data_IF_886861436165
#
_entry.id   IF_886861436165
#
_cell.length_a   1.000
_cell.length_b   1.000
_cell.length_c   1.000
_cell.angle_alpha   90.00
_cell.angle_beta   90.00
_cell.angle_gamma   90.00
#
_symmetry.space_group_name_H-M   'P 1'
#
loop_
_entity.id
_entity.type
_entity.pdbx_description
1 polymer ?
#
# COMPACT_ATOMS: atom_id res chain seq x y z
N UNK A 1 10.37 -2.28 18.85
CA UNK A 1 9.17 -1.48 18.23
C UNK A 1 9.35 -2.54 16.93
N UNK A 2 7.85 -2.98 16.54
CA UNK A 2 7.83 -3.88 15.52
C UNK A 2 6.76 -2.64 14.56
N UNK A 3 7.34 -2.40 13.82
CA UNK A 3 6.73 -1.84 12.52
C UNK A 3 5.84 -2.35 11.72
N UNK A 4 6.63 -3.46 11.47
CA UNK A 4 5.51 -4.58 10.11
C UNK A 4 4.32 -5.23 11.01
N UNK A 5 4.14 -5.09 12.26
CA UNK A 5 3.03 -5.61 13.12
C UNK A 5 1.59 -4.54 12.64
N UNK A 6 2.06 -3.26 13.07
CA UNK A 6 1.31 -1.92 13.13
C UNK A 6 1.26 -1.75 11.63
N UNK A 7 1.80 -1.86 10.75
CA UNK A 7 1.98 -2.04 9.44
C UNK A 7 0.54 -2.92 8.89
N UNK A 8 0.91 -4.23 9.30
CA UNK A 8 -0.32 -5.38 8.74
C UNK A 8 -1.26 -5.21 9.45
N UNK A 9 -1.50 -4.93 10.62
CA UNK A 9 -2.71 -4.97 11.31
C UNK A 9 -3.41 -3.48 10.61
N UNK A 10 -3.04 -2.41 10.36
CA UNK A 10 -3.42 -1.13 9.63
C UNK A 10 -4.20 -1.42 8.58
N UNK A 11 -3.63 -2.13 7.55
CA UNK A 11 -3.74 -2.91 5.97
C UNK A 11 -4.75 -3.59 6.04
N UNK A 12 -4.67 -4.82 7.18
CA UNK A 12 -6.16 -5.51 7.63
C UNK A 12 -7.06 -4.28 7.96
N UNK A 13 -7.01 -3.54 8.70
CA UNK A 13 -8.40 -2.58 9.01
C UNK A 13 -8.73 -1.66 8.20
N UNK A 14 -7.94 -1.39 7.14
CA UNK A 14 -8.22 -0.83 5.75
C UNK A 14 -9.10 -1.99 5.39
N UNK A 15 -8.90 -3.16 4.96
CA UNK A 15 -8.94 -4.28 3.92
C UNK A 15 -10.85 -4.06 4.34
N UNK A 16 -11.17 -4.42 5.73
CA UNK A 16 -12.55 -4.50 6.32
C UNK A 16 -13.42 -3.63 6.33
N UNK A 17 -13.01 -2.35 5.78
CA UNK A 17 -13.70 -1.53 5.76
C UNK A 17 -14.14 -0.92 3.92
N UNK A 18 -12.97 -1.25 2.97
CA UNK A 18 -13.08 -0.98 1.86
C UNK A 18 -14.50 -1.32 1.23
N UNK A 19 -14.52 -0.42 0.88
CA UNK A 19 -15.84 -0.29 -0.03
C UNK A 19 -15.47 -0.04 -1.84
N UNK A 20 -14.61 1.42 -2.31
CA UNK A 20 -14.36 1.07 -3.59
C UNK A 20 -12.88 1.58 -3.64
N UNK A 21 -12.92 2.87 -2.88
CA UNK A 21 -11.37 3.94 -2.84
C UNK A 21 -11.23 4.02 -1.69
N UNK A 22 -9.90 3.47 -1.21
CA UNK A 22 -9.03 4.17 -0.37
C UNK A 22 -7.92 4.18 -0.24
N UNK A 23 -7.76 5.79 0.85
CA UNK A 23 -6.69 6.22 0.85
C UNK A 23 -5.55 5.89 1.94
N UNK A 24 -4.24 5.89 1.71
CA UNK A 24 -3.26 6.06 2.75
C UNK A 24 -2.04 6.96 2.66
N UNK A 25 -2.24 8.07 3.42
CA UNK A 25 -1.62 8.86 3.51
C UNK A 25 -0.07 8.32 4.54
N UNK A 26 1.07 8.19 3.70
CA UNK A 26 1.98 7.99 3.94
C UNK A 26 3.22 9.15 3.97
N UNK A 27 3.17 10.53 4.03
CA UNK A 27 3.97 11.64 3.85
C UNK A 27 5.03 11.57 5.11
N UNK A 28 4.69 11.23 6.42
CA UNK A 28 5.50 10.75 7.69
C UNK A 28 6.27 9.26 7.46
N UNK A 29 6.15 8.78 6.51
CA UNK A 29 6.69 7.81 6.55
C UNK A 29 8.64 7.76 5.94
N UNK A 30 9.53 7.80 6.45
CA UNK A 30 10.73 7.53 5.60
C UNK A 30 11.11 6.91 5.00
N UNK A 31 10.45 5.58 5.16
CA UNK A 31 11.07 4.60 3.96
C UNK A 31 10.48 3.14 4.08
N UNK A 32 10.44 2.58 3.35
CA UNK A 32 9.83 1.18 3.15
C UNK A 32 10.77 -0.22 2.62
N UNK A 33 10.49 -0.97 3.03
CA UNK A 33 11.18 -2.30 1.79
C UNK A 33 10.33 -2.90 1.24
N UNK A 34 10.93 -4.17 1.20
CA UNK A 34 10.36 -4.94 -0.28
C UNK A 34 8.87 -5.19 0.48
N UNK A 35 9.27 -6.04 1.94
CA UNK A 35 8.02 -6.72 2.14
C UNK A 35 7.50 -5.74 2.63
N UNK A 36 7.10 -4.81 3.50
CA UNK A 36 6.15 -3.55 3.96
C UNK A 36 5.29 -3.21 2.53
N UNK A 37 5.77 -3.34 1.31
CA UNK A 37 5.62 -3.04 -0.50
C UNK A 37 4.58 -4.42 -0.67
N UNK A 38 5.31 -5.60 0.27
CA UNK A 38 4.47 -7.05 -0.92
C UNK A 38 3.35 -7.00 0.31
N UNK A 39 2.92 -6.34 1.83
CA UNK A 39 1.63 -6.12 2.20
C UNK A 39 1.01 -5.64 1.84
N UNK A 40 1.38 -4.12 1.41
CA UNK A 40 0.08 -3.29 0.65
C UNK A 40 -0.24 -3.99 -0.42
N UNK A 41 1.08 -4.93 -1.56
CA UNK A 41 0.13 -5.75 -2.65
C UNK A 41 -0.62 -6.36 -2.02
N UNK A 42 -0.33 -7.55 -1.56
CA UNK A 42 -0.86 -8.33 -1.07
C UNK A 42 -2.18 -8.36 -0.45
N UNK A 43 -2.59 -6.93 0.34
CA UNK A 43 -4.36 -6.07 0.86
C UNK A 43 -4.78 -5.89 -0.48
N UNK A 44 -4.24 -5.23 -1.39
CA UNK A 44 -4.92 -4.65 -2.60
C UNK A 44 -5.40 -5.69 -3.47
N UNK A 45 -4.52 -6.48 -3.77
CA UNK A 45 -5.19 -8.05 -4.41
C UNK A 45 -6.90 -8.74 -3.94
N UNK A 46 -6.17 -8.59 -2.36
CA UNK A 46 -7.44 -9.28 -1.31
C UNK A 46 -8.95 -8.23 -1.53
N UNK A 47 -8.69 -7.02 -2.35
CA UNK A 47 -10.16 -6.51 -2.10
C UNK A 47 -10.61 -7.01 -3.41
N UNK A 48 -12.05 -7.33 -2.97
CA UNK A 48 -13.36 -7.81 -4.02
C UNK A 48 -13.13 -6.54 -5.09
N UNK A 49 -13.58 -5.22 -4.80
CA UNK A 49 -13.51 -4.69 -5.68
C UNK A 49 -12.58 -3.10 -5.54
N UNK A 50 -12.28 -1.84 -6.64
CA UNK A 50 -11.66 -1.22 -6.13
C UNK A 50 -10.33 -1.09 -6.24
N UNK A 51 -9.83 0.15 -5.37
CA UNK A 51 -8.20 0.17 -5.27
C UNK A 51 -7.97 0.48 -4.03
N UNK A 52 -6.92 0.89 -3.70
CA UNK A 52 -6.01 1.67 -2.55
C UNK A 52 -4.96 2.65 -3.48
N UNK A 53 -5.17 4.08 -2.93
CA UNK A 53 -4.07 4.88 -3.19
C UNK A 53 -3.50 5.18 -2.15
N UNK A 54 -2.60 5.35 -2.90
CA UNK A 54 -1.61 5.58 -1.82
C UNK A 54 -1.18 7.28 -2.15
N UNK A 55 -0.91 7.96 -0.95
CA UNK A 55 -0.68 9.64 -0.90
C UNK A 55 0.29 9.74 -0.64
N UNK A 56 1.38 10.62 -1.04
CA UNK A 56 2.72 11.02 -0.81
C UNK A 56 3.96 9.99 -0.31
N UNK A 57 3.74 8.70 -1.05
CA UNK A 57 4.91 7.47 -0.01
C UNK A 57 6.40 7.91 -0.30
N UNK A 58 7.24 7.34 0.33
CA UNK A 58 8.60 7.25 0.11
C UNK A 58 8.68 6.80 -1.38
N UNK A 59 9.62 7.42 -2.57
CA UNK A 59 9.88 7.11 -3.52
C UNK A 59 10.40 5.55 -3.81
N UNK A 60 11.32 4.80 -2.98
CA UNK A 60 11.53 3.32 -2.82
C UNK A 60 10.07 2.94 -3.09
N UNK A 61 8.73 3.04 -2.87
CA UNK A 61 7.71 2.18 -2.68
C UNK A 61 7.10 2.34 -4.54
N UNK A 62 7.13 3.14 -4.94
CA UNK A 62 7.00 3.10 -6.53
C UNK A 62 8.01 2.60 -7.29
N UNK A 63 8.89 2.70 -6.98
CA UNK A 63 10.08 1.40 -7.45
C UNK A 63 9.97 0.51 -7.24
N UNK A 64 9.82 -0.11 -5.83
CA UNK A 64 9.44 -1.57 -5.29
C UNK A 64 8.46 -2.45 -5.90
N UNK A 65 7.48 -1.25 -6.39
CA UNK A 65 5.93 -1.53 -6.79
C UNK A 65 6.23 -1.86 -8.32
N UNK A 66 6.80 -0.82 -8.71
CA UNK A 66 7.20 -1.47 -10.65
C UNK A 66 8.10 -2.58 -10.75
N UNK A 67 9.13 -2.77 -9.94
CA UNK A 67 9.80 -4.19 -9.66
C UNK A 67 9.52 -5.10 -9.96
N UNK A 68 8.76 -5.66 -8.29
CA UNK A 68 7.93 -6.78 -7.80
C UNK A 68 6.63 -6.99 -8.13
N UNK A 69 5.97 -5.83 -8.80
CA UNK A 69 4.35 -6.36 -8.92
C UNK A 69 3.93 -5.26 -9.96
N UNK A 70 4.97 -5.35 -11.25
CA UNK A 70 4.39 -5.06 -12.30
C UNK A 70 3.08 -4.95 -13.19
N UNK A 71 2.32 -3.91 -13.09
CA UNK A 71 0.86 -4.14 -13.85
C UNK A 71 0.01 -4.10 -13.28
N UNK A 72 -0.08 -3.73 -11.70
CA UNK A 72 -0.51 -3.65 -10.79
C UNK A 72 -1.72 -2.72 -11.05
N UNK A 73 -3.56 -3.19 -11.22
CA UNK A 73 -4.22 -2.12 -11.18
C UNK A 73 -5.00 -1.63 -9.66
N UNK A 74 -4.87 -2.83 -8.72
CA UNK A 74 -5.08 -2.37 -7.64
C UNK A 74 -4.27 -1.16 -6.67
N UNK A 75 -3.43 -0.69 -7.12
CA UNK A 75 -2.48 0.29 -5.91
C UNK A 75 -2.31 1.24 -7.32
N UNK A 76 -2.86 2.64 -6.88
CA UNK A 76 -2.66 3.72 -7.45
C UNK A 76 -1.64 4.57 -6.37
N UNK A 77 -0.65 5.11 -7.13
CA UNK A 77 0.59 6.30 -6.58
C UNK A 77 -0.11 7.50 -7.04
N UNK A 78 -0.61 8.52 -6.22
CA UNK A 78 -1.16 9.80 -6.78
C UNK A 78 0.23 10.37 -6.73
N UNK A 79 0.03 10.85 -8.00
CA UNK A 79 1.28 12.00 -8.83
C UNK A 79 1.78 12.98 -7.52
N UNK A 80 2.89 13.34 -7.23
CA UNK A 80 2.74 14.52 -6.33
C UNK A 80 2.48 15.33 -7.23
#
# INVERSE_FOLDING_TARGET
MITRASWEQGLEDLASVHTDVSFVELSDLMSIDVGGAAALAVTAQRLDCGRIVVDRPPPELERILHIFWPGHTRIEVAAR
#
